data_IF_890221223301
#
_entry.id   IF_890221223301
#
_cell.length_a   1.000
_cell.length_b   1.000
_cell.length_c   1.000
_cell.angle_alpha   90.00
_cell.angle_beta   90.00
_cell.angle_gamma   90.00
#
_symmetry.space_group_name_H-M   'P 1'
#
loop_
_entity.id
_entity.type
_entity.pdbx_description
1 polymer ?
#
# COMPACT_ATOMS: atom_id res chain seq x y z
N UNK A 1 0.08 26.75 25.37
CA UNK A 1 0.77 25.37 25.41
C UNK A 1 0.49 25.13 26.33
N UNK A 2 -0.38 23.82 26.52
CA UNK A 2 -0.78 23.00 27.37
C UNK A 2 -0.56 22.19 27.05
N UNK A 3 0.15 21.34 27.60
CA UNK A 3 0.73 19.73 28.02
C UNK A 3 -0.85 19.27 28.72
N UNK A 4 -1.35 18.27 28.65
CA UNK A 4 -1.93 17.92 29.52
C UNK A 4 -1.72 16.14 29.56
N UNK A 5 -0.84 15.11 30.70
CA UNK A 5 -0.61 13.78 30.82
C UNK A 5 -1.60 13.16 31.49
N UNK A 6 -1.86 12.18 30.19
CA UNK A 6 -3.16 11.79 31.29
C UNK A 6 -2.50 9.90 30.66
N UNK A 7 -2.59 9.13 31.84
CA UNK A 7 -1.69 7.72 32.45
C UNK A 7 -2.96 7.02 32.95
N UNK A 8 -2.55 5.84 32.38
CA UNK A 8 -3.39 3.92 32.97
C UNK A 8 -4.19 4.23 32.41
N UNK A 9 -4.32 2.93 31.59
CA UNK A 9 -5.33 1.86 32.60
C UNK A 9 -5.65 0.73 31.31
N UNK A 10 -4.62 -0.54 31.30
CA UNK A 10 -5.23 -1.70 32.05
C UNK A 10 -6.21 -2.65 31.09
N UNK A 11 -6.30 -3.58 30.41
CA UNK A 11 -6.92 -4.57 30.46
C UNK A 11 -6.42 -5.75 29.85
N UNK A 12 -6.18 -6.87 30.46
CA UNK A 12 -5.89 -8.05 30.38
C UNK A 12 -7.10 -8.69 30.17
N UNK A 13 -6.74 -9.78 28.81
CA UNK A 13 -8.24 -10.65 28.58
C UNK A 13 -7.26 -10.96 27.31
N UNK A 14 -7.19 -12.91 26.98
CA UNK A 14 -7.23 -14.09 28.21
C UNK A 14 -6.91 -14.97 27.11
N UNK A 15 -6.14 -16.10 27.58
CA UNK A 15 -5.60 -17.22 26.62
C UNK A 15 -6.97 -17.81 26.38
N UNK A 16 -6.87 -18.47 25.21
CA UNK A 16 -7.59 -19.86 25.34
C UNK A 16 -6.88 -20.91 23.70
N UNK A 17 -7.08 -21.94 23.64
CA UNK A 17 -6.46 -22.87 22.42
C UNK A 17 -7.06 -23.33 21.36
N UNK A 18 -6.33 -24.20 20.53
CA UNK A 18 -6.41 -25.70 19.61
C UNK A 18 -7.54 -25.47 18.78
N UNK A 19 -7.26 -26.43 17.85
CA UNK A 19 -7.89 -26.90 16.62
C UNK A 19 -8.32 -26.19 15.34
N UNK A 20 -7.75 -26.34 14.23
CA UNK A 20 -8.39 -27.94 13.49
C UNK A 20 -7.38 -28.06 12.28
N UNK A 21 -6.86 -29.49 11.96
CA UNK A 21 -6.43 -29.54 10.72
C UNK A 21 -7.54 -30.51 10.41
N UNK A 22 -7.80 -29.91 8.87
CA UNK A 22 -8.42 -30.73 8.06
C UNK A 22 -7.59 -30.50 6.42
N UNK A 23 -6.55 -31.83 6.00
CA UNK A 23 -6.28 -31.97 5.11
C UNK A 23 -8.14 -32.60 4.07
N UNK A 24 -7.48 -31.98 2.98
CA UNK A 24 -7.96 -33.17 1.82
C UNK A 24 -7.28 -33.37 0.20
N UNK A 25 -6.94 -34.02 -0.39
CA UNK A 25 -6.90 -33.87 -1.21
C UNK A 25 -7.65 -33.82 -2.53
N UNK A 26 -7.80 -33.02 -4.00
CA UNK A 26 -8.29 -33.36 -4.38
C UNK A 26 -7.53 -33.55 -5.83
N UNK A 27 -8.23 -34.79 -6.61
CA UNK A 27 -7.92 -34.88 -7.90
C UNK A 27 -8.26 -34.06 -9.10
N UNK A 28 -7.44 -34.44 -10.18
CA UNK A 28 -7.91 -33.54 -11.51
C UNK A 28 -8.49 -33.28 -11.82
N UNK A 29 -8.57 -32.09 -12.67
CA UNK A 29 -9.51 -32.14 -13.74
C UNK A 29 -8.19 -31.04 -14.85
N UNK A 30 -8.38 -31.92 -16.03
CA UNK A 30 -7.70 -31.26 -17.66
C UNK A 30 -9.17 -30.60 -17.89
N UNK A 31 -8.71 -29.51 -18.14
CA UNK A 31 -9.72 -28.71 -19.76
C UNK A 31 -9.75 -27.26 -19.52
N UNK A 32 -9.73 -26.31 -20.25
CA UNK A 32 -9.50 -24.96 -20.69
C UNK A 32 -9.00 -24.08 -21.07
N UNK A 33 -8.65 -23.95 -22.25
CA UNK A 33 -8.09 -23.56 -22.93
C UNK A 33 -9.12 -22.23 -23.42
N UNK A 34 -8.76 -21.01 -22.67
CA UNK A 34 -9.48 -19.58 -23.01
C UNK A 34 -9.38 -18.80 -21.96
N UNK A 35 -8.45 -17.98 -22.45
CA UNK A 35 -8.72 -16.57 -23.50
C UNK A 35 -9.01 -15.35 -22.88
N UNK A 36 -8.66 -14.36 -23.10
CA UNK A 36 -8.77 -12.83 -22.96
C UNK A 36 -8.07 -11.73 -21.63
N UNK A 37 -7.30 -11.09 -22.36
CA UNK A 37 -6.44 -10.41 -21.18
C UNK A 37 -7.22 -9.34 -19.97
N UNK A 38 -6.59 -9.32 -18.97
CA UNK A 38 -6.13 -8.08 -18.39
C UNK A 38 -4.84 -7.45 -18.18
N UNK A 39 -5.51 -6.75 -18.53
CA UNK A 39 -3.70 -5.26 -18.86
C UNK A 39 -3.32 -5.30 -17.33
N UNK A 40 -2.16 -5.78 -17.38
CA UNK A 40 -1.57 -6.36 -16.11
C UNK A 40 -0.82 -4.54 -15.84
N UNK A 41 -1.93 -4.03 -14.49
CA UNK A 41 -0.80 -2.25 -13.78
C UNK A 41 0.40 -2.30 -13.81
N UNK A 42 0.74 -1.35 -14.51
CA UNK A 42 1.97 -1.07 -15.19
C UNK A 42 2.95 -1.17 -13.81
N UNK A 43 3.82 -2.04 -12.92
CA UNK A 43 4.28 -1.67 -11.64
C UNK A 43 5.55 -0.25 -12.79
N UNK A 44 5.39 0.54 -12.08
CA UNK A 44 6.20 1.76 -12.16
C UNK A 44 7.95 1.45 -11.89
N UNK A 45 8.16 1.31 -13.00
CA UNK A 45 9.67 1.21 -12.90
C UNK A 45 10.36 2.19 -12.17
N UNK A 46 11.48 2.34 -11.13
CA UNK A 46 11.88 3.41 -10.45
C UNK A 46 12.83 3.92 -11.13
N UNK A 47 12.29 5.32 -11.12
CA UNK A 47 12.49 6.41 -12.07
C UNK A 47 13.73 7.17 -11.26
N UNK A 48 14.53 7.85 -11.61
CA UNK A 48 15.74 8.22 -11.46
C UNK A 48 15.21 9.60 -10.92
N UNK A 49 15.47 10.54 -9.46
CA UNK A 49 15.14 11.57 -9.04
C UNK A 49 15.05 12.61 -9.83
N UNK A 50 13.68 12.54 -10.28
CA UNK A 50 13.49 13.65 -10.96
C UNK A 50 11.91 13.69 -11.89
N UNK A 51 11.45 12.98 -11.82
CA UNK A 51 10.25 12.33 -12.60
C UNK A 51 9.57 12.70 -12.19
N UNK A 52 7.99 13.47 -12.24
CA UNK A 52 7.18 13.43 -12.30
C UNK A 52 5.94 11.89 -12.19
N UNK A 53 5.75 11.87 -10.95
CA UNK A 53 4.49 10.42 -10.97
C UNK A 53 3.59 10.74 -10.87
N UNK A 54 2.61 9.85 -11.58
CA UNK A 54 1.24 10.16 -12.34
C UNK A 54 0.47 8.90 -11.44
N UNK A 55 -0.56 9.28 -10.82
CA UNK A 55 -1.26 8.10 -10.39
C UNK A 55 -2.55 7.88 -10.67
N UNK A 56 -3.19 7.24 -10.96
CA UNK A 56 -4.92 6.75 -11.73
C UNK A 56 -5.39 6.24 -11.04
N UNK A 57 -6.75 6.19 -10.71
CA UNK A 57 -7.70 5.30 -9.38
C UNK A 57 -8.37 3.90 -10.57
N UNK A 58 -7.97 2.81 -10.04
CA UNK A 58 -8.81 1.87 -10.84
C UNK A 58 -9.64 2.21 -11.36
N UNK A 59 -10.86 3.13 -11.21
CA UNK A 59 -12.20 3.53 -12.03
C UNK A 59 -11.38 4.95 -12.71
N UNK A 60 -11.29 5.10 -13.74
CA UNK A 60 -10.20 6.17 -14.35
C UNK A 60 -10.97 7.37 -14.18
N UNK A 61 -11.93 7.71 -13.13
CA UNK A 61 -12.59 9.44 -13.45
C UNK A 61 -11.63 10.38 -12.64
N UNK A 62 -11.07 10.13 -11.70
CA UNK A 62 -10.18 11.39 -10.96
C UNK A 62 -8.76 11.16 -11.74
N UNK A 63 -8.32 12.11 -11.30
CA UNK A 63 -6.96 12.76 -11.86
C UNK A 63 -6.11 13.21 -10.88
N UNK A 64 -5.05 12.70 -10.52
CA UNK A 64 -4.20 12.81 -9.59
C UNK A 64 -3.24 13.98 -9.91
N UNK A 65 -3.07 15.00 -8.96
CA UNK A 65 -2.14 15.93 -9.43
C UNK A 65 -0.63 15.53 -9.46
N UNK A 66 -0.11 15.87 -10.20
CA UNK A 66 1.45 15.53 -10.69
C UNK A 66 2.04 15.66 -8.97
N UNK A 67 2.62 14.20 -8.74
CA UNK A 67 3.57 14.47 -7.38
C UNK A 67 5.04 14.16 -7.69
N UNK A 68 5.85 14.54 -6.67
CA UNK A 68 7.03 14.06 -6.75
C UNK A 68 7.73 13.35 -6.05
N UNK A 69 8.50 12.45 -5.99
CA UNK A 69 9.29 11.27 -5.31
C UNK A 69 11.10 11.98 -4.81
N UNK A 70 10.99 13.39 -5.02
CA UNK A 70 12.24 13.65 -5.30
C UNK A 70 12.26 14.23 -3.12
N UNK A 71 13.50 14.10 -2.44
CA UNK A 71 13.70 14.42 -1.31
C UNK A 71 15.22 14.41 -1.07
N UNK A 72 15.44 14.95 0.28
CA UNK A 72 17.07 15.89 0.74
C UNK A 72 17.31 14.48 1.51
N UNK A 73 16.35 14.56 2.52
CA UNK A 73 16.14 14.08 3.90
C UNK A 73 15.04 12.92 4.40
N UNK A 74 15.13 12.17 5.02
CA UNK A 74 13.86 11.38 5.17
C UNK A 74 12.53 12.22 5.82
N UNK A 75 12.94 12.99 6.45
CA UNK A 75 11.56 14.34 6.92
C UNK A 75 11.07 15.08 5.20
N UNK A 76 11.54 15.12 4.91
CA UNK A 76 11.13 15.95 3.23
C UNK A 76 9.99 14.35 2.34
N UNK A 77 9.69 13.53 3.03
CA UNK A 77 9.15 12.06 2.76
C UNK A 77 7.91 11.81 3.27
N UNK A 78 6.72 11.39 2.88
CA UNK A 78 5.90 10.90 3.21
C UNK A 78 5.44 9.75 2.37
N UNK A 79 4.47 9.27 3.23
CA UNK A 79 3.66 8.32 2.46
C UNK A 79 2.28 8.31 2.33
N UNK A 80 1.99 7.69 1.24
CA UNK A 80 0.24 7.52 0.71
C UNK A 80 -0.31 5.97 0.74
N UNK A 81 -1.24 5.09 1.22
CA UNK A 81 -1.82 4.14 0.13
C UNK A 81 -2.80 4.34 -0.20
N UNK A 82 -1.99 3.71 -1.70
CA UNK A 82 -2.96 3.29 -3.63
C UNK A 82 -3.72 2.46 -3.33
N UNK A 83 -5.32 2.60 -3.80
CA UNK A 83 -5.98 1.11 -4.31
C UNK A 83 -5.53 0.78 -5.70
N UNK A 84 -4.62 -0.56 -5.99
CA UNK A 84 -4.07 -0.48 -7.35
C UNK A 84 -4.33 -1.98 -7.91
N UNK A 85 -5.68 -2.27 -7.22
CA UNK A 85 -6.67 -3.17 -8.28
C UNK A 85 -8.34 -3.44 -7.64
N UNK A 86 -8.82 -3.87 -7.98
CA UNK A 86 -10.49 -4.26 -7.64
C UNK A 86 -10.72 -4.82 -6.38
N UNK A 87 -9.78 -5.34 -5.99
CA UNK A 87 -10.08 -6.21 -4.88
C UNK A 87 -9.58 -5.44 -3.54
N UNK A 88 -8.85 -4.10 -3.88
CA UNK A 88 -8.70 -3.40 -2.76
C UNK A 88 -7.33 -3.78 -2.38
N UNK A 89 -6.47 -4.08 -2.74
CA UNK A 89 -5.36 -4.14 -2.63
C UNK A 89 -4.53 -2.75 -2.24
N UNK A 90 -3.67 -2.78 -1.44
CA UNK A 90 -2.90 -1.43 -1.54
C UNK A 90 -1.71 -1.41 -1.98
N UNK A 91 -0.96 -0.37 -2.44
CA UNK A 91 0.74 -0.45 -2.38
C UNK A 91 0.58 1.51 -1.55
N UNK A 92 1.79 0.85 -0.72
CA UNK A 92 2.01 2.32 -0.35
C UNK A 92 3.57 3.03 -1.38
N UNK A 93 2.92 4.13 -1.06
CA UNK A 93 3.84 4.80 -2.00
C UNK A 93 4.58 6.00 -1.50
N UNK A 94 6.08 6.37 -1.48
CA UNK A 94 6.50 7.20 -1.16
C UNK A 94 6.56 8.83 -2.04
N UNK A 95 6.42 10.12 -1.37
CA UNK A 95 6.28 10.76 -2.22
C UNK A 95 6.71 12.19 -1.01
N UNK A 96 6.97 13.16 -2.00
CA UNK A 96 7.56 14.22 -1.20
C UNK A 96 6.22 14.99 -0.27
N UNK A 97 6.64 15.20 0.81
CA UNK A 97 5.57 15.80 1.68
C UNK A 97 4.98 16.97 1.74
N UNK A 98 5.58 17.83 0.81
CA UNK A 98 5.04 19.05 0.21
C UNK A 98 3.44 18.42 -0.57
N UNK A 99 3.83 17.10 -1.18
CA UNK A 99 2.51 17.16 -2.29
C UNK A 99 1.34 15.90 -1.69
N UNK A 100 1.82 15.56 -0.31
CA UNK A 100 0.81 14.71 0.27
C UNK A 100 -0.57 14.82 0.59
N UNK A 101 -0.86 16.67 0.71
CA UNK A 101 -2.40 16.93 0.76
C UNK A 101 -3.23 16.83 -0.65
N UNK A 102 -2.24 17.23 -1.63
CA UNK A 102 -3.29 17.06 -2.79
C UNK A 102 -3.66 16.01 -3.23
N UNK A 103 -2.09 14.82 -3.12
CA UNK A 103 -2.63 12.92 -3.61
C UNK A 103 -3.38 12.73 -2.72
N UNK A 104 -3.10 12.92 -1.04
CA UNK A 104 -4.60 12.44 -0.57
C UNK A 104 -6.03 12.89 -0.46
N UNK A 105 -6.07 14.02 -0.82
CA UNK A 105 -7.35 14.09 -1.44
C UNK A 105 -7.96 13.64 -2.64
N UNK A 106 -7.47 13.69 -3.92
CA UNK A 106 -7.56 12.92 -4.66
C UNK A 106 -7.92 11.18 -4.24
N UNK A 107 -6.47 10.44 -4.00
CA UNK A 107 -6.92 9.36 -3.19
C UNK A 107 -8.59 8.89 -2.09
N UNK A 108 -8.87 10.05 -1.91
CA UNK A 108 -10.35 10.09 -1.04
C UNK A 108 -11.78 9.96 -2.07
N UNK A 109 -10.94 10.35 -3.11
CA UNK A 109 -12.07 10.74 -4.60
C UNK A 109 -11.58 9.26 -5.11
N UNK A 110 -10.79 8.73 -5.36
CA UNK A 110 -10.89 7.32 -5.81
C UNK A 110 -11.19 6.06 -5.41
N UNK A 111 -11.50 6.61 -3.56
CA UNK A 111 -12.79 5.42 -2.96
C UNK A 111 -11.87 4.65 -2.93
N UNK A 112 -11.72 3.83 -1.36
CA UNK A 112 -11.36 2.91 -0.67
C UNK A 112 -12.12 1.48 -1.31
N UNK A 113 -13.28 1.39 -1.50
CA UNK A 113 -13.37 0.14 -1.49
C UNK A 113 -13.57 -0.90 -2.74
N UNK A 114 -13.43 -2.07 -2.24
CA UNK A 114 -13.38 -3.29 -3.15
C UNK A 114 -14.62 -2.70 -4.27
N UNK A 115 -14.35 -2.97 -5.51
CA UNK A 115 -15.46 -3.02 -6.39
C UNK A 115 -15.70 -4.62 -6.90
N UNK A 116 -14.51 -5.55 -6.56
CA UNK A 116 -14.98 -6.94 -7.24
C UNK A 116 -15.01 -8.21 -5.66
N UNK A 117 -15.83 -8.95 -5.91
CA UNK A 117 -15.82 -10.02 -4.58
C UNK A 117 -14.69 -10.88 -4.85
N UNK A 118 -13.54 -10.62 -4.17
CA UNK A 118 -12.25 -10.83 -3.89
C UNK A 118 -11.39 -10.48 -3.02
N UNK A 119 -10.57 -11.24 -2.19
CA UNK A 119 -10.09 -10.98 -1.01
C UNK A 119 -8.65 -10.24 -1.51
N UNK A 120 -8.59 -9.06 -0.74
CA UNK A 120 -7.21 -7.75 -0.88
C UNK A 120 -6.22 -8.89 -0.56
N UNK A 121 -5.03 -8.43 -1.26
CA UNK A 121 -3.91 -8.72 -1.08
C UNK A 121 -3.08 -8.27 -0.03
N UNK A 122 -2.24 -8.31 0.53
CA UNK A 122 -1.14 -7.52 1.45
C UNK A 122 -1.00 -6.59 0.62
N UNK A 123 -0.27 -5.30 1.25
CA UNK A 123 0.17 -3.74 1.09
C UNK A 123 1.37 -3.94 0.73
N UNK A 124 1.77 -3.48 -0.61
CA UNK A 124 2.92 -3.58 -1.28
C UNK A 124 3.66 -2.64 -1.16
N UNK A 125 5.05 -2.73 -0.29
CA UNK A 125 5.81 -1.44 -0.63
C UNK A 125 6.40 -1.08 -1.45
N UNK A 126 7.60 0.01 -1.51
CA UNK A 126 8.35 0.11 -2.77
C UNK A 126 9.99 -0.60 -2.59
N UNK A 127 10.05 -1.27 -1.60
CA UNK A 127 11.38 -2.41 -1.55
C UNK A 127 10.52 -3.71 -1.90
N UNK A 128 9.89 -3.81 -2.33
CA UNK A 128 9.22 -4.94 -3.19
C UNK A 128 8.40 -6.15 -2.07
N UNK A 129 8.76 -5.62 -0.82
CA UNK A 129 8.23 -6.61 0.50
C UNK A 129 6.51 -6.12 0.47
N UNK A 130 5.67 -6.90 1.14
CA UNK A 130 4.25 -6.79 1.65
C UNK A 130 4.01 -6.81 2.94
N UNK A 131 2.81 -6.56 3.66
CA UNK A 131 2.72 -6.49 4.89
C UNK A 131 1.18 -6.34 5.13
N UNK A 132 0.78 -7.35 6.08
CA UNK A 132 -0.79 -7.28 6.45
C UNK A 132 -0.81 -5.72 7.49
N UNK A 133 0.37 -5.64 8.30
CA UNK A 133 0.48 -4.38 9.08
C UNK A 133 0.76 -3.15 8.83
N UNK A 134 -0.11 -2.08 7.76
CA UNK A 134 0.46 -0.56 7.35
C UNK A 134 1.35 0.33 8.57
N UNK A 135 0.81 -0.21 9.47
CA UNK A 135 1.94 0.58 10.68
C UNK A 135 3.30 0.02 10.78
N UNK A 136 3.52 -0.63 9.96
CA UNK A 136 5.18 -1.12 9.92
C UNK A 136 6.19 -0.90 8.52
N UNK A 137 4.67 0.28 7.90
CA UNK A 137 5.56 0.97 6.65
C UNK A 137 6.39 1.95 6.85
N UNK A 138 7.64 2.02 7.03
CA UNK A 138 8.66 3.56 6.93
C UNK A 138 9.05 4.20 5.53
N UNK A 139 9.07 5.00 5.62
CA UNK A 139 9.37 5.91 4.70
C UNK A 139 10.43 6.50 4.69
N UNK A 140 11.40 6.67 3.54
CA UNK A 140 13.04 7.17 3.20
C UNK A 140 13.60 7.58 2.23
N UNK A 141 14.33 8.57 2.46
CA UNK A 141 15.25 9.33 1.11
C UNK A 141 16.04 8.10 0.47
N UNK A 142 15.66 7.63 -0.12
CA UNK A 142 16.58 6.66 -1.17
C UNK A 142 17.11 7.30 -2.25
N UNK A 143 18.48 7.55 -2.48
CA UNK A 143 19.18 7.93 -3.59
C UNK A 143 18.34 9.18 -4.11
N UNK A 144 18.16 9.65 -3.05
CA UNK A 144 17.01 11.55 -3.38
C UNK A 144 15.64 11.27 -3.93
N UNK A 145 15.13 9.97 -3.33
CA UNK A 145 14.04 9.52 -3.86
C UNK A 145 13.19 8.93 -2.63
N UNK A 146 12.21 9.52 -2.56
CA UNK A 146 10.80 9.17 -1.22
C UNK A 146 10.62 7.79 -1.73
N UNK A 147 11.25 6.19 -0.94
CA UNK A 147 10.91 5.15 -1.02
C UNK A 147 9.98 4.57 0.37
N UNK A 148 9.06 3.99 0.08
CA UNK A 148 8.45 2.79 1.56
C UNK A 148 8.99 1.40 1.31
N UNK A 149 9.22 1.19 2.65
CA UNK A 149 10.31 0.04 2.80
C UNK A 149 9.31 -0.51 4.29
N UNK A 150 9.63 -2.06 4.21
CA UNK A 150 9.63 -2.41 5.55
C UNK A 150 10.98 -2.58 6.59
N UNK A 151 10.63 -2.57 7.71
CA UNK A 151 12.05 -2.33 9.00
C UNK A 151 12.50 -4.03 8.14
N UNK A 152 14.04 -4.00 8.23
CA UNK A 152 14.96 -5.03 8.23
C UNK A 152 15.26 -5.90 9.87
N UNK A 153 14.74 -7.04 9.85
CA UNK A 153 14.86 -7.84 10.97
C UNK A 153 16.47 -7.53 11.17
N UNK A 154 16.53 -7.02 12.67
CA UNK A 154 18.43 -6.84 13.12
C UNK A 154 19.14 -7.59 12.84
#
# INVERSE_FOLDING_TARGET
>A
MKLRPFLVSILALAALPLFVACGNSVEGGAGGSGGSGGSGGSGGSGGSGGETFTLTCFNDGVQFPAASKACVTDQDCGQILHVVDCCGSLSAIGLAAKDLPAVSMAEQECGTHALCDCIAQPTRVEDGKTTEDTSMIQVACVSHVCQTLLPTDP
#
